data_IF_329616176400
#
_entry.id   IF_329616176400
#
_cell.length_a   1.000
_cell.length_b   1.000
_cell.length_c   1.000
_cell.angle_alpha   90.00
_cell.angle_beta   90.00
_cell.angle_gamma   90.00
#
_symmetry.space_group_name_H-M   'P 1'
#
loop_
_entity.id
_entity.type
_entity.pdbx_description
1 polymer ?
#
# COMPACT_ATOMS: atom_id res chain seq x y z
N UNK A 1 -14.28 22.55 -7.02
CA UNK A 1 -14.44 23.30 -6.30
C UNK A 1 -14.62 24.97 -6.49
N UNK A 2 -14.26 25.68 -7.72
CA UNK A 2 -14.63 26.98 -8.22
C UNK A 2 -15.78 26.91 -9.05
N UNK A 3 -16.47 26.04 -8.89
CA UNK A 3 -17.79 25.54 -9.98
C UNK A 3 -19.18 25.62 -8.83
N UNK A 4 -18.46 25.92 -7.30
CA UNK A 4 -19.55 26.23 -6.40
C UNK A 4 -20.21 24.67 -5.88
N UNK A 5 -19.40 23.26 -6.24
CA UNK A 5 -19.36 22.04 -5.95
C UNK A 5 -18.80 21.82 -4.79
N UNK A 6 -18.86 21.20 -3.45
CA UNK A 6 -18.17 20.69 -2.91
C UNK A 6 -17.56 19.65 -2.99
N UNK A 7 -16.67 19.54 -3.89
CA UNK A 7 -15.51 18.37 -4.03
C UNK A 7 -14.49 18.25 -3.27
N UNK A 8 -14.82 17.18 -2.69
CA UNK A 8 -13.46 16.69 -1.48
C UNK A 8 -11.71 16.22 -2.21
N UNK A 9 -11.03 16.67 -2.12
CA UNK A 9 -10.01 16.34 -2.37
C UNK A 9 -9.49 15.03 -2.26
N UNK A 10 -9.80 13.94 -3.32
CA UNK A 10 -9.39 12.60 -3.66
C UNK A 10 -8.06 12.02 -3.67
N UNK A 11 -7.16 11.90 -3.30
CA UNK A 11 -5.76 11.32 -3.83
C UNK A 11 -5.77 9.86 -3.45
N UNK A 12 -6.54 8.46 -3.50
CA UNK A 12 -6.54 7.45 -2.89
C UNK A 12 -4.74 6.88 -2.54
N UNK A 13 -4.68 6.90 -1.35
CA UNK A 13 -3.80 6.88 -0.61
C UNK A 13 -2.95 5.38 -0.79
N UNK A 14 -3.34 4.71 -1.81
CA UNK A 14 -3.20 3.39 -1.79
C UNK A 14 -2.54 2.77 -2.61
N UNK A 15 -1.09 1.79 -2.02
CA UNK A 15 -0.60 0.59 -3.74
C UNK A 15 -1.34 -0.45 -3.68
N UNK A 16 -1.67 -0.78 -4.84
CA UNK A 16 -2.26 -2.65 -4.35
C UNK A 16 -0.79 -3.57 -5.15
N UNK A 17 -1.11 -4.49 -4.29
CA UNK A 17 0.11 -5.16 -4.57
C UNK A 17 -0.63 -7.18 -5.26
N UNK A 18 -0.68 -6.74 -6.44
CA UNK A 18 -1.56 -9.10 -6.68
C UNK A 18 -0.47 -9.69 -6.59
N UNK A 19 -0.14 -10.27 -5.48
CA UNK A 19 0.80 -11.09 -4.36
C UNK A 19 0.07 -12.79 -4.84
N UNK A 20 -0.74 -12.64 -5.03
CA UNK A 20 -2.09 -14.09 -5.55
C UNK A 20 -1.88 -15.14 -3.48
N UNK A 21 -1.53 -16.31 -3.69
CA UNK A 21 -0.71 -17.32 -2.60
C UNK A 21 0.62 -16.38 -2.10
N UNK A 22 0.95 -15.89 -2.43
CA UNK A 22 2.39 -14.93 -1.65
C UNK A 22 1.44 -13.94 -1.19
N UNK A 23 0.51 -13.31 -0.74
CA UNK A 23 -0.11 -12.52 -0.38
C UNK A 23 0.09 -12.18 1.35
N UNK A 24 -0.06 -13.53 1.73
CA UNK A 24 0.07 -13.52 3.74
C UNK A 24 1.74 -13.08 3.85
N UNK A 25 2.85 -14.07 3.12
CA UNK A 25 3.70 -13.89 3.33
C UNK A 25 4.35 -12.02 3.10
N UNK A 26 3.64 -11.82 2.47
CA UNK A 26 4.23 -10.42 1.56
C UNK A 26 3.65 -9.51 3.12
N UNK A 27 2.44 -9.19 3.58
CA UNK A 27 1.56 -8.95 4.63
C UNK A 27 2.86 -9.49 5.78
N UNK A 28 3.44 -10.65 6.40
CA UNK A 28 4.54 -10.60 7.39
C UNK A 28 5.68 -9.59 7.36
N UNK A 29 6.18 -10.15 5.86
CA UNK A 29 7.42 -8.96 6.16
C UNK A 29 7.27 -7.01 5.88
N UNK A 30 6.13 -6.86 5.71
CA UNK A 30 5.52 -6.18 5.62
C UNK A 30 5.55 -5.26 7.21
N UNK A 31 4.84 -6.43 7.84
CA UNK A 31 4.28 -6.12 9.14
C UNK A 31 5.70 -5.93 10.20
N UNK A 32 7.02 -7.13 9.82
CA UNK A 32 7.97 -7.20 10.22
C UNK A 32 9.00 -5.84 10.40
N UNK A 33 8.50 -4.84 9.10
CA UNK A 33 9.38 -3.64 8.63
C UNK A 33 8.64 -2.85 9.69
N UNK A 34 7.08 -2.39 10.32
CA UNK A 34 6.57 -1.92 10.85
C UNK A 34 5.32 -0.80 10.06
N UNK A 35 5.24 -1.74 9.03
CA UNK A 35 4.19 -1.24 7.46
C UNK A 35 2.89 -1.67 8.13
N UNK A 36 1.94 -1.22 8.01
CA UNK A 36 0.50 -2.20 8.52
C UNK A 36 0.12 -1.80 7.10
N UNK A 37 -0.83 -2.85 6.85
CA UNK A 37 -1.14 -3.68 5.19
C UNK A 37 -2.13 -4.35 5.80
N UNK A 38 -3.29 -4.17 4.55
CA UNK A 38 -4.39 -5.13 4.74
C UNK A 38 -3.89 -6.18 3.63
N UNK A 39 -4.18 -7.44 4.07
CA UNK A 39 -4.16 -8.39 3.26
C UNK A 39 -4.95 -9.06 3.11
N UNK A 40 -4.78 -9.70 1.98
CA UNK A 40 -6.36 -10.74 1.49
C UNK A 40 -5.80 -11.63 0.71
N UNK A 41 -5.80 -12.91 1.45
CA UNK A 41 -5.38 -14.24 0.98
C UNK A 41 -5.71 -14.76 0.23
N UNK A 42 -4.55 -15.35 -0.23
CA UNK A 42 -4.74 -15.72 -1.77
C UNK A 42 -5.07 -14.93 -3.25
N UNK A 43 -4.93 -13.62 -2.77
CA UNK A 43 -5.43 -12.50 -3.76
C UNK A 43 -4.21 -11.09 -3.71
N UNK A 44 -3.65 -10.70 -2.80
CA UNK A 44 -2.79 -9.40 -3.05
C UNK A 44 -3.05 -8.75 -1.48
N UNK A 45 -2.31 -7.55 -1.50
CA UNK A 45 -1.82 -6.49 -0.26
C UNK A 45 -2.31 -5.51 -0.98
N UNK A 46 -3.43 -4.41 -0.09
CA UNK A 46 -3.43 -3.05 -0.17
C UNK A 46 -3.10 -2.27 0.85
N UNK A 47 -1.87 -1.32 0.63
CA UNK A 47 -1.04 -0.66 1.20
C UNK A 47 -1.51 0.95 1.20
N UNK A 48 -1.09 1.36 2.40
CA UNK A 48 -1.82 2.93 2.35
C UNK A 48 -0.83 3.81 2.80
N UNK A 49 -0.92 4.65 1.49
CA UNK A 49 0.41 5.75 1.37
C UNK A 49 0.01 7.47 1.46
N UNK A 50 0.41 7.33 3.19
CA UNK A 50 -0.01 9.23 3.17
C UNK A 50 1.16 10.10 2.83
N UNK A 51 2.58 9.80 2.64
CA UNK A 51 3.71 10.47 2.19
C UNK A 51 4.50 10.11 1.57
N UNK A 52 5.57 10.71 0.73
CA UNK A 52 6.85 10.58 0.19
C UNK A 52 7.68 9.41 0.72
N UNK A 53 7.72 9.72 2.21
CA UNK A 53 8.62 8.86 2.95
C UNK A 53 8.31 7.10 3.55
N UNK A 54 6.72 7.21 2.93
CA UNK A 54 6.15 5.72 3.40
C UNK A 54 6.75 5.22 2.07
N UNK A 55 6.26 5.46 1.17
CA UNK A 55 6.29 5.15 -0.20
C UNK A 55 7.77 4.34 -0.31
N UNK A 56 9.26 5.29 0.56
CA UNK A 56 10.13 4.95 0.27
C UNK A 56 10.62 3.52 1.05
N UNK A 57 9.80 3.90 2.17
CA UNK A 57 9.88 2.55 3.12
C UNK A 57 9.59 1.44 3.23
N UNK A 58 8.69 1.78 2.13
CA UNK A 58 7.56 0.36 1.13
C UNK A 58 8.70 -0.21 0.16
N UNK A 59 9.61 0.24 -0.28
CA UNK A 59 10.05 0.12 -1.63
C UNK A 59 11.19 -0.59 -0.76
N UNK A 60 11.90 -0.33 0.50
CA UNK A 60 13.17 -0.68 1.14
C UNK A 60 12.21 -2.21 1.96
N UNK A 61 11.28 -1.96 2.01
CA UNK A 61 10.31 -3.59 2.81
C UNK A 61 9.93 -4.77 1.22
N UNK A 62 10.01 -4.05 0.08
CA UNK A 62 9.93 -4.83 -0.87
C UNK A 62 11.42 -5.66 -1.54
N UNK A 63 12.36 -4.80 -1.59
CA UNK A 63 13.44 -4.99 -1.98
C UNK A 63 13.23 -4.97 -3.37
N UNK A 64 14.66 -5.10 -4.23
CA UNK A 64 14.39 -4.80 -5.87
C UNK A 64 13.46 -6.41 -6.07
N UNK A 65 12.89 -5.62 -6.98
CA UNK A 65 11.91 -6.56 -7.83
C UNK A 65 12.83 -7.55 -8.55
N UNK A 66 12.37 -8.87 -8.52
CA UNK A 66 13.27 -10.09 -9.09
C UNK A 66 12.59 -10.43 -10.82
#
# INVERSE_FOLDING_TARGET
RDLGWEVPDSQANFVWFAAGARAEALGERLEAAGIIARVFPDVGVRLTVGTPADTARILEALGAPR
#
